data_IF_853571485105
#
_entry.id   IF_853571485105
#
_cell.length_a   1.000
_cell.length_b   1.000
_cell.length_c   1.000
_cell.angle_alpha   90.00
_cell.angle_beta   90.00
_cell.angle_gamma   90.00
#
_symmetry.space_group_name_H-M   'P 1'
#
loop_
_entity.id
_entity.type
_entity.pdbx_description
1 polymer ?
#
# COMPACT_ATOMS: atom_id res chain seq x y z
N UNK A 1 -7.95 22.00 17.39
CA UNK A 1 -7.73 21.60 16.12
C UNK A 1 -7.05 19.90 15.63
N UNK A 2 -7.68 19.46 14.61
CA UNK A 2 -7.23 17.59 14.70
C UNK A 2 -6.13 18.21 13.79
N UNK A 3 -4.90 17.52 14.01
CA UNK A 3 -3.45 17.47 12.85
C UNK A 3 -4.11 17.21 11.74
N UNK A 4 -5.12 16.66 11.01
CA UNK A 4 -5.54 16.29 9.93
C UNK A 4 -6.40 17.72 9.40
N UNK A 5 -7.34 18.43 10.14
CA UNK A 5 -7.60 19.37 9.84
C UNK A 5 -6.77 20.82 9.18
N UNK A 6 -5.93 20.70 10.43
CA UNK A 6 -4.87 21.96 9.86
C UNK A 6 -3.81 21.69 8.77
N UNK A 7 -3.61 20.38 8.64
CA UNK A 7 -2.77 19.64 7.54
C UNK A 7 -3.33 20.01 6.31
N UNK A 8 -4.35 19.88 6.17
CA UNK A 8 -5.02 19.68 5.23
C UNK A 8 -6.06 21.08 4.65
N UNK A 9 -6.22 22.31 5.57
CA UNK A 9 -7.15 23.26 5.43
C UNK A 9 -5.42 23.97 5.12
N UNK A 10 -3.93 24.15 5.70
CA UNK A 10 -3.38 25.09 6.16
C UNK A 10 -2.14 24.77 4.79
N UNK A 11 -1.22 23.39 5.29
CA UNK A 11 -0.22 22.92 4.55
C UNK A 11 -0.13 22.46 3.41
N UNK A 12 -1.71 21.48 2.54
CA UNK A 12 -1.09 21.25 1.84
C UNK A 12 -1.87 22.12 0.40
N UNK A 13 -2.51 23.08 1.27
CA UNK A 13 -2.60 24.22 -0.01
C UNK A 13 -1.29 25.12 -0.81
N UNK A 14 -0.50 24.91 0.01
CA UNK A 14 0.41 25.30 -0.39
C UNK A 14 1.65 24.54 -0.85
N UNK A 15 1.51 23.11 -1.38
CA UNK A 15 2.72 22.42 -1.84
C UNK A 15 2.03 21.51 -3.41
N UNK A 16 0.71 22.02 -3.45
CA UNK A 16 0.01 21.98 -5.16
C UNK A 16 -1.49 22.55 -5.19
N UNK A 17 -2.16 21.63 -6.52
CA UNK A 17 -3.11 21.91 -7.00
C UNK A 17 -4.54 21.97 -5.60
N UNK A 18 -5.03 23.39 -5.72
CA UNK A 18 -5.77 23.68 -5.34
C UNK A 18 -6.96 22.66 -5.62
N UNK A 19 -6.93 21.72 -4.13
CA UNK A 19 -7.71 20.69 -3.73
C UNK A 19 -8.58 21.10 -2.68
N UNK A 20 -10.25 20.65 -2.84
CA UNK A 20 -10.92 21.16 -1.82
C UNK A 20 -10.57 20.31 -0.34
N UNK A 21 -10.24 21.03 0.81
CA UNK A 21 -9.49 20.56 1.54
C UNK A 21 -10.43 18.80 1.92
N UNK A 22 -11.84 19.46 1.88
CA UNK A 22 -13.09 18.13 2.20
C UNK A 22 -12.85 16.88 1.03
N UNK A 23 -12.67 17.29 -0.08
CA UNK A 23 -12.39 15.95 -0.89
C UNK A 23 -11.02 15.56 -0.34
N UNK A 24 -10.25 15.95 -0.22
CA UNK A 24 -8.90 15.55 0.13
C UNK A 24 -9.18 14.40 1.14
N UNK A 25 -9.56 14.67 2.67
CA UNK A 25 -10.06 14.32 3.77
C UNK A 25 -10.65 13.02 2.99
N UNK A 26 -11.78 13.21 2.29
CA UNK A 26 -12.38 11.76 2.11
C UNK A 26 -11.92 10.94 1.39
N UNK A 27 -11.09 11.10 0.71
CA UNK A 27 -10.03 10.72 -0.06
C UNK A 27 -8.66 9.87 0.28
N UNK A 28 -8.03 10.44 1.40
CA UNK A 28 -7.08 9.92 2.33
C UNK A 28 -7.96 8.80 3.30
N UNK A 29 -9.46 9.44 3.51
CA UNK A 29 -10.23 8.35 4.88
C UNK A 29 -10.28 7.06 3.88
N UNK A 30 -10.56 7.14 2.28
CA UNK A 30 -10.91 5.85 1.49
C UNK A 30 -9.40 5.12 1.08
N UNK A 31 -8.31 5.77 1.21
CA UNK A 31 -7.31 5.00 1.46
C UNK A 31 -6.54 4.58 2.54
N UNK A 32 -7.49 4.75 4.04
CA UNK A 32 -7.24 3.85 5.22
C UNK A 32 -8.11 3.20 4.96
N UNK A 33 -9.00 3.17 4.82
CA UNK A 33 -9.63 1.99 4.38
C UNK A 33 -9.26 0.89 3.59
N UNK A 34 -8.71 1.31 2.46
CA UNK A 34 -7.71 0.42 1.73
C UNK A 34 -6.35 -0.34 1.90
N UNK A 35 -5.89 0.35 3.27
CA UNK A 35 -4.75 0.37 4.00
C UNK A 35 -4.18 -1.18 3.43
N UNK A 36 -2.93 -1.66 2.60
CA UNK A 36 -2.58 -2.49 2.28
C UNK A 36 -2.46 -3.13 1.38
N UNK A 37 -3.86 -2.96 0.40
CA UNK A 37 -4.50 -3.40 -0.69
C UNK A 37 -4.25 -2.71 -1.95
N UNK A 38 -3.97 -3.63 -2.85
CA UNK A 38 -3.94 -2.72 -4.40
C UNK A 38 -4.75 -2.22 -5.07
N UNK A 39 -4.03 -1.10 -5.14
CA UNK A 39 -4.62 0.86 -5.44
C UNK A 39 -5.95 0.07 -6.67
N UNK A 40 -6.88 1.15 -6.58
CA UNK A 40 -7.86 0.93 -7.36
C UNK A 40 -8.58 2.20 -7.75
N UNK A 41 -7.47 3.11 -8.96
CA UNK A 41 -7.60 4.75 -9.06
C UNK A 41 -9.53 4.64 -9.36
N UNK A 42 -10.17 3.28 -10.45
CA UNK A 42 -11.30 3.80 -11.22
C UNK A 42 -12.16 3.95 -9.98
N UNK A 43 -12.24 2.51 -8.89
CA UNK A 43 -13.03 2.51 -7.84
C UNK A 43 -12.81 3.69 -7.03
N UNK A 44 -12.13 4.47 -6.93
CA UNK A 44 -11.81 5.36 -6.09
C UNK A 44 -12.11 6.56 -6.80
N UNK A 45 -12.09 6.55 -7.86
CA UNK A 45 -12.69 7.80 -9.03
C UNK A 45 -14.37 7.97 -8.77
N UNK A 46 -14.56 6.85 -8.83
CA UNK A 46 -16.64 6.71 -9.12
C UNK A 46 -16.81 7.05 -7.68
N UNK A 47 -15.78 6.87 -6.65
CA UNK A 47 -16.55 7.20 -4.82
C UNK A 47 -16.10 8.62 -4.89
N UNK A 48 -15.75 9.35 -5.75
CA UNK A 48 -15.33 11.09 -5.60
C UNK A 48 -15.89 11.59 -6.27
N UNK A 49 -16.49 11.32 -7.37
CA UNK A 49 -16.84 11.80 -8.50
C UNK A 49 -16.00 12.11 -9.49
N UNK A 50 -14.85 11.73 -9.80
CA UNK A 50 -13.55 12.42 -10.55
C UNK A 50 -13.56 11.33 -11.16
N UNK A 51 -12.80 11.55 -12.42
CA UNK A 51 -11.65 10.70 -13.24
C UNK A 51 -10.61 9.87 -12.49
N UNK A 52 -10.48 9.12 -13.13
CA UNK A 52 -8.94 8.02 -12.46
C UNK A 52 -7.41 8.73 -12.70
N UNK A 53 -7.49 9.77 -13.30
CA UNK A 53 -6.45 10.53 -13.68
C UNK A 53 -6.28 11.34 -12.63
N UNK A 54 -7.42 11.79 -12.08
CA UNK A 54 -7.74 12.86 -11.35
C UNK A 54 -6.93 11.93 -9.79
N UNK A 55 -7.41 10.75 -9.68
CA UNK A 55 -7.48 10.05 -8.58
C UNK A 55 -5.51 9.86 -8.56
N UNK A 56 -5.14 9.92 -9.58
CA UNK A 56 -3.89 9.31 -9.65
C UNK A 56 -3.29 10.52 -9.36
N UNK A 57 -3.47 11.42 -9.49
CA UNK A 57 -2.76 13.39 -9.13
C UNK A 57 -3.05 13.44 -7.48
N UNK A 58 -3.98 13.27 -6.85
CA UNK A 58 -4.41 12.80 -5.81
C UNK A 58 -3.14 12.55 -4.68
N UNK A 59 -3.20 10.92 -5.31
CA UNK A 59 -2.13 10.09 -4.61
C UNK A 59 -1.04 10.50 -4.88
N UNK A 60 -0.36 10.81 -6.03
CA UNK A 60 0.84 11.38 -6.02
C UNK A 60 1.17 12.36 -5.27
N UNK A 61 0.40 13.39 -4.45
CA UNK A 61 0.39 14.66 -4.00
C UNK A 61 0.62 14.06 -2.40
N UNK A 62 -0.16 12.88 -2.13
CA UNK A 62 -0.44 12.29 -0.45
C UNK A 62 0.88 11.65 -0.61
N UNK A 63 1.64 10.99 -1.30
CA UNK A 63 2.79 10.35 -1.77
C UNK A 63 4.25 11.24 -1.80
N UNK A 64 3.98 12.27 -2.38
CA UNK A 64 4.86 13.48 -2.46
C UNK A 64 4.88 14.27 -0.84
N UNK A 65 3.90 14.33 -0.50
CA UNK A 65 4.07 14.90 1.24
C UNK A 65 4.10 13.72 2.40
N UNK A 66 4.84 12.48 1.94
CA UNK A 66 5.21 11.72 2.49
C UNK A 66 3.96 10.88 3.38
N UNK A 67 2.89 11.33 2.72
CA UNK A 67 1.96 11.05 3.85
C UNK A 67 1.48 9.45 3.61
N UNK A 68 1.70 8.96 2.35
CA UNK A 68 0.94 7.93 1.69
C UNK A 68 2.32 7.08 0.96
N UNK A 69 2.33 5.67 1.15
CA UNK A 69 3.32 5.12 0.79
C UNK A 69 2.68 3.79 -0.40
N UNK A 70 3.21 3.77 -1.37
CA UNK A 70 3.17 2.78 -2.77
C UNK A 70 3.95 2.27 -2.57
N UNK A 71 4.06 0.80 -2.42
CA UNK A 71 4.59 -0.31 -2.48
C UNK A 71 4.22 -0.88 -3.41
N UNK A 72 5.20 -1.39 -4.67
CA UNK A 72 4.79 -1.76 -5.87
C UNK A 72 5.02 -3.50 -5.59
N UNK A 73 4.52 -4.14 -6.85
CA UNK A 73 4.83 -5.65 -6.79
C UNK A 73 5.92 -6.00 -7.07
N UNK A 74 6.79 -6.99 -6.74
CA UNK A 74 7.85 -7.33 -6.79
C UNK A 74 7.31 -8.05 -8.59
N UNK A 75 9.16 -8.06 -9.19
CA UNK A 75 8.63 -9.00 -10.69
C UNK A 75 10.07 -9.44 -11.08
N UNK A 76 10.01 -9.91 -10.31
CA UNK A 76 11.04 -11.46 -11.01
C UNK A 76 11.23 -11.76 -12.56
N UNK A 77 10.26 -11.68 -13.09
CA UNK A 77 9.62 -11.94 -14.82
C UNK A 77 8.82 -10.86 -15.32
N UNK A 78 9.01 -9.84 -15.96
CA UNK A 78 8.12 -9.23 -16.87
C UNK A 78 6.98 -10.16 -17.65
N UNK A 79 7.19 -10.88 -18.22
CA UNK A 79 6.17 -11.81 -18.76
C UNK A 79 4.88 -12.21 -17.93
N UNK A 80 5.24 -12.54 -16.29
CA UNK A 80 4.63 -12.94 -15.88
C UNK A 80 3.60 -12.21 -14.79
N UNK A 81 3.44 -10.97 -15.16
CA UNK A 81 2.63 -9.66 -14.42
C UNK A 81 0.86 -10.52 -13.90
N UNK A 82 1.07 -10.72 -12.85
CA UNK A 82 0.05 -11.33 -12.25
C UNK A 82 -0.79 -10.41 -11.14
N UNK A 83 -0.37 -9.25 -10.48
CA UNK A 83 -0.80 -8.03 -9.86
C UNK A 83 0.16 -7.08 -10.83
N UNK A 84 -0.58 -5.98 -11.20
CA UNK A 84 0.04 -4.89 -11.57
C UNK A 84 -0.08 -3.31 -10.70
N UNK A 85 -1.02 -3.12 -10.54
CA UNK A 85 -1.18 -2.24 -9.12
C UNK A 85 -0.83 -2.23 -8.16
N UNK A 86 0.29 -1.04 -7.26
CA UNK A 86 0.91 -0.93 -6.19
C UNK A 86 -0.03 -1.12 -4.88
N UNK A 87 0.14 -1.91 -3.47
CA UNK A 87 -0.37 -1.88 -2.82
C UNK A 87 -0.30 -0.52 -1.88
N UNK A 88 -1.22 0.03 -1.21
CA UNK A 88 -0.88 1.49 -0.84
C UNK A 88 -1.29 1.55 1.07
N UNK A 89 -0.24 1.95 1.30
CA UNK A 89 -0.40 2.16 2.92
C UNK A 89 -0.41 3.98 3.40
N UNK A 90 -0.95 4.22 4.07
CA UNK A 90 -1.22 5.35 5.02
C UNK A 90 0.08 5.31 6.12
N UNK A 91 1.02 5.96 5.74
CA UNK A 91 2.33 5.72 6.49
C UNK A 91 2.38 5.78 7.75
N UNK A 92 1.84 6.49 8.81
CA UNK A 92 0.98 6.70 10.00
C UNK A 92 0.05 5.99 10.04
N UNK A 93 0.43 4.95 11.39
CA UNK A 93 -1.06 3.98 12.06
C UNK A 93 -1.68 4.57 12.51
N UNK A 94 -0.89 5.64 13.45
CA UNK A 94 -1.91 6.89 13.99
C UNK A 94 -3.16 7.44 12.86
N UNK A 95 -2.64 8.18 11.81
CA UNK A 95 -3.41 8.52 11.21
C UNK A 95 -4.65 7.60 10.79
N UNK A 96 -4.05 6.19 9.50
CA UNK A 96 -5.08 5.37 9.75
C UNK A 96 -6.04 5.12 11.32
N UNK A 97 -5.72 4.80 12.06
CA UNK A 97 -6.94 4.70 13.19
C UNK A 97 -7.73 6.21 13.31
N UNK A 98 -7.09 7.62 13.47
CA UNK A 98 -7.52 8.58 13.05
C UNK A 98 -8.78 8.87 12.09
N UNK A 99 -8.45 8.52 11.10
CA UNK A 99 -8.99 8.71 9.94
C UNK A 99 -10.59 8.04 9.71
N UNK A 100 -10.47 6.67 10.29
CA UNK A 100 -11.28 5.94 10.28
C UNK A 100 -12.20 5.67 12.13
N UNK A 101 -11.54 6.67 12.59
CA UNK A 101 -12.52 7.23 13.60
C UNK A 101 -12.36 6.08 15.07
N UNK A 102 -10.88 5.36 14.61
CA UNK A 102 -10.56 4.21 15.69
C UNK A 102 -10.30 4.75 17.22
N UNK A 103 -11.01 5.41 18.29
CA UNK A 103 -10.39 5.83 19.36
C UNK A 103 -9.81 5.22 20.67
N UNK A 104 -10.14 4.09 20.51
CA UNK A 104 -9.45 3.26 21.85
C UNK A 104 -8.78 2.00 21.09
N UNK A 105 -7.88 1.59 21.80
CA UNK A 105 -7.78 0.00 21.50
C UNK A 105 -8.19 -1.07 21.25
N UNK A 106 -9.22 -1.14 21.61
CA UNK A 106 -10.58 -2.08 21.47
C UNK A 106 -11.12 -1.87 19.97
N UNK A 107 -11.34 -0.73 19.60
CA UNK A 107 -11.63 -0.39 18.27
C UNK A 107 -11.09 -0.64 17.37
N UNK A 108 -9.42 -0.08 17.58
CA UNK A 108 -8.47 -0.55 16.88
C UNK A 108 -8.25 -2.30 16.66
N UNK A 109 -8.32 -3.18 17.76
CA UNK A 109 -8.28 -4.42 17.33
C UNK A 109 -9.22 -5.09 17.04
N UNK A 110 -10.33 -4.93 16.79
CA UNK A 110 -11.63 -5.37 16.63
C UNK A 110 -12.11 -4.92 14.86
N UNK A 111 -11.13 -3.82 14.51
CA UNK A 111 -11.68 -3.66 13.56
C UNK A 111 -10.51 -3.95 11.94
N UNK A 112 -11.11 -4.34 10.97
CA UNK A 112 -10.71 -5.29 9.95
C UNK A 112 -9.34 -4.98 9.68
N UNK A 113 -8.95 -3.13 9.49
CA UNK A 113 -7.48 -2.60 9.36
C UNK A 113 -6.39 -2.78 10.03
N UNK A 114 -7.13 -3.35 11.76
CA UNK A 114 -5.71 -3.35 12.52
C UNK A 114 -4.45 -4.81 11.82
N UNK A 115 -4.77 -5.50 11.45
CA UNK A 115 -3.38 -6.59 10.63
C UNK A 115 -2.68 -5.84 9.21
N UNK A 116 -3.44 -4.63 8.87
CA UNK A 116 -3.18 -3.93 7.85
C UNK A 116 -2.46 -2.60 8.15
N UNK A 117 -2.44 -2.14 9.02
CA UNK A 117 -2.20 -1.02 10.19
C UNK A 117 -1.04 -1.53 10.38
N UNK A 118 -1.06 -3.11 11.56
CA UNK A 118 0.49 -2.88 12.04
C UNK A 118 1.15 -3.52 10.67
N UNK A 119 0.69 -4.21 9.46
CA UNK A 119 1.98 -4.16 8.14
C UNK A 119 2.40 -3.30 7.80
N UNK A 120 1.86 -1.86 8.21
CA UNK A 120 2.34 -0.68 7.21
C UNK A 120 3.01 -0.23 8.66
N UNK A 121 2.89 -0.19 9.62
CA UNK A 121 4.37 0.24 10.89
C UNK A 121 4.95 -0.37 10.83
N UNK A 122 5.41 -2.09 10.55
CA UNK A 122 6.20 -2.75 10.27
C UNK A 122 7.13 -2.41 8.88
N UNK A 123 6.31 -2.42 8.21
CA UNK A 123 6.92 -1.78 6.76
C UNK A 123 7.72 -0.30 7.05
N UNK A 124 7.10 0.39 7.32
CA UNK A 124 8.00 2.10 7.72
C UNK A 124 9.00 1.75 8.52
N UNK A 125 8.72 0.64 9.60
CA UNK A 125 10.14 0.78 10.60
C UNK A 125 11.24 -0.27 9.83
N UNK A 126 10.78 -1.26 9.38
CA UNK A 126 12.21 -1.69 8.36
C UNK A 126 12.63 -0.57 7.45
N UNK A 127 12.09 -0.24 6.51
CA UNK A 127 12.41 0.95 5.90
C UNK A 127 13.21 1.88 6.52
N UNK A 128 13.27 2.32 7.42
CA UNK A 128 14.12 3.43 8.42
C UNK A 128 15.53 2.71 8.41
N UNK A 129 15.38 1.41 8.83
CA UNK A 129 16.81 1.20 9.33
C UNK A 129 17.83 0.34 8.04
N UNK A 130 17.24 0.12 6.84
CA UNK A 130 17.50 -0.43 5.88
C UNK A 130 18.49 0.44 5.02
N UNK A 131 19.48 0.08 4.13
CA UNK A 131 19.94 1.59 3.17
C UNK A 131 19.24 1.91 2.52
N UNK A 132 19.58 3.49 1.99
CA UNK A 132 18.67 4.44 1.51
C UNK A 132 18.51 3.81 -0.14
N UNK A 133 19.52 2.87 -0.47
CA UNK A 133 19.21 2.29 -1.79
C UNK A 133 18.07 1.08 -1.93
N UNK A 134 17.64 0.84 -0.89
CA UNK A 134 16.99 -0.18 -0.72
C UNK A 134 15.52 0.23 -1.43
N UNK A 135 15.07 -1.16 -2.50
CA UNK A 135 13.72 -0.91 -3.23
C UNK A 135 12.84 -2.07 -2.34
N UNK A 136 11.87 -0.90 -1.57
CA UNK A 136 10.60 -2.24 -1.05
C UNK A 136 9.56 -2.52 -2.28
N UNK A 137 9.65 -3.61 -1.98
CA UNK A 137 8.45 -4.51 -2.90
C UNK A 137 7.83 -5.81 -2.58
N UNK A 138 6.32 -5.89 -2.71
CA UNK A 138 5.48 -6.59 -1.95
C UNK A 138 5.12 -8.10 -3.22
N UNK A 139 5.81 -9.52 -2.76
CA UNK A 139 5.45 -10.64 -3.55
C UNK A 139 3.55 -11.36 -3.59
N UNK A 140 2.83 -11.06 -4.31
CA UNK A 140 1.87 -11.20 -4.63
C UNK A 140 1.58 -12.28 -5.33
N UNK A 141 1.11 -13.69 -5.09
CA UNK A 141 0.24 -14.44 -6.43
C UNK A 141 -1.64 -13.97 -6.55
N UNK A 142 -1.42 -14.08 -7.86
CA UNK A 142 -3.08 -14.63 -7.94
C UNK A 142 -2.95 -15.93 -7.35
N UNK A 143 -4.02 -15.88 -6.17
CA UNK A 143 -4.92 -17.09 -6.24
C UNK A 143 -5.97 -17.55 -7.09
N UNK A 144 -5.61 -18.13 -8.13
CA UNK A 144 -6.90 -18.58 -9.00
C UNK A 144 -7.64 -18.96 -8.18
N UNK A 145 -9.13 -18.61 -8.46
CA UNK A 145 -10.53 -19.59 -7.87
C UNK A 145 -11.35 -18.69 -7.77
N UNK A 146 -12.61 -18.55 -8.57
CA UNK A 146 -13.86 -18.14 -8.85
C UNK A 146 -14.17 -19.28 -7.23
N UNK A 147 -14.61 -18.11 -6.05
CA UNK A 147 -15.07 -18.30 -5.10
C UNK A 147 -14.65 -18.43 -4.03
N UNK A 148 -15.70 -18.10 -3.27
CA UNK A 148 -16.20 -17.34 -1.88
C UNK A 148 -14.46 -16.70 -1.24
N UNK A 149 -14.87 -15.55 -0.71
CA UNK A 149 -13.53 -15.00 0.45
C UNK A 149 -13.37 -15.96 1.64
N UNK A 150 -12.16 -16.46 1.99
CA UNK A 150 -12.16 -17.04 3.09
C UNK A 150 -10.36 -16.01 3.15
N UNK A 151 -10.79 -15.29 4.95
CA UNK A 151 -9.74 -14.77 4.63
C UNK A 151 -8.32 -15.54 5.75
N UNK A 152 -7.08 -14.80 4.85
CA UNK A 152 -5.92 -15.83 4.69
C UNK A 152 -5.25 -16.00 3.35
N UNK A 153 -4.84 -14.67 2.87
CA UNK A 153 -3.95 -14.35 2.44
C UNK A 153 -2.33 -13.60 2.44
N UNK A 154 -1.53 -14.59 3.27
CA UNK A 154 -0.44 -14.36 3.06
C UNK A 154 0.27 -13.54 2.11
N UNK A 155 0.23 -12.58 2.04
CA UNK A 155 1.27 -12.04 1.00
C UNK A 155 2.22 -11.26 2.26
N UNK A 156 3.61 -12.29 1.49
CA UNK A 156 4.66 -12.12 1.78
C UNK A 156 5.24 -10.02 1.35
N UNK A 157 5.81 -9.38 2.16
CA UNK A 157 6.14 -8.18 1.91
C UNK A 157 7.97 -8.18 2.00
N UNK A 158 8.65 -8.32 0.51
CA UNK A 158 9.83 -8.80 0.54
C UNK A 158 10.82 -7.02 0.34
N UNK A 159 11.65 -7.53 1.00
CA UNK A 159 12.60 -6.07 0.89
C UNK A 159 13.97 -6.37 -0.04
N UNK A 160 14.23 -6.14 -1.36
CA UNK A 160 14.79 -6.25 -2.68
C UNK A 160 16.18 -5.12 -2.42
N UNK A 161 17.24 -5.58 -2.99
CA UNK A 161 18.41 -4.47 -2.93
C UNK A 161 18.76 -4.47 -4.28
N UNK A 162 18.90 -3.21 -5.03
CA UNK A 162 18.86 -3.18 -6.40
C UNK A 162 20.12 -3.96 -7.18
N UNK A 163 21.45 -4.67 -6.51
CA UNK A 163 22.29 -5.34 -6.82
C UNK A 163 22.34 -6.34 -6.70
N UNK A 164 21.44 -7.17 -6.08
CA UNK A 164 21.52 -8.84 -5.90
C UNK A 164 20.53 -9.65 -6.79
N UNK A 165 20.68 -9.83 -8.49
CA UNK A 165 19.94 -11.10 -8.84
C UNK A 165 19.98 -12.34 -7.70
N UNK A 166 19.10 -12.18 -6.97
CA UNK A 166 18.32 -12.82 -6.18
C UNK A 166 17.80 -14.55 -6.85
N UNK A 167 18.71 -15.11 -7.04
CA UNK A 167 18.12 -16.91 -6.70
C UNK A 167 17.23 -17.56 -7.93
N UNK A 168 18.85 -18.32 -9.00
CA UNK A 168 18.35 -19.14 -9.27
C UNK A 168 17.75 -20.21 -8.76
N UNK A 169 16.65 -20.59 -8.83
CA UNK A 169 15.33 -21.86 -8.65
C UNK A 169 16.27 -22.66 -8.94
N UNK A 170 17.25 -23.43 -7.77
CA UNK A 170 17.47 -24.74 -8.39
C UNK A 170 16.43 -25.76 -7.45
N UNK A 171 15.71 -25.55 -8.79
CA UNK A 171 14.39 -27.20 -9.02
C UNK A 171 14.94 -28.35 -8.84
N UNK A 172 14.59 -29.52 -7.68
CA UNK A 172 14.78 -30.68 -7.76
C UNK A 172 14.34 -31.77 -9.10
N UNK A 173 15.53 -32.21 -9.80
CA UNK A 173 15.01 -32.82 -10.82
C UNK A 173 16.90 -33.23 -11.55
N UNK A 174 17.45 -33.84 -11.69
CA UNK A 174 17.97 -34.54 -12.44
C UNK A 174 18.48 -35.85 -11.90
N UNK A 175 18.10 -36.82 -11.56
CA UNK A 175 18.45 -38.27 -10.98
C UNK A 175 19.05 -38.91 -12.55
N UNK A 176 20.53 -38.64 -12.28
CA UNK A 176 21.50 -39.07 -13.54
C UNK A 176 21.05 -40.87 -13.32
N UNK A 177 21.11 -41.90 -14.53
CA UNK A 177 21.13 -42.83 -14.71
C UNK A 177 22.70 -43.37 -14.63
N UNK A 178 23.18 -44.03 -14.19
CA UNK A 178 24.65 -44.82 -14.71
C UNK A 178 23.91 -45.64 -15.56
N UNK A 179 24.89 -45.78 -16.91
CA UNK A 179 25.10 -46.90 -17.27
C UNK A 179 26.23 -46.40 -18.27
#
# INVERSE_FOLDING_TARGET
ANFIDTYLQREIPQFGPRIPAETLRRFWTMLAHDQGTPCNTARLGRSLAVDAKTVARYLDLLVDLLLVRRLPPFHANVAKRLVKSPKIYVRDSGLVHTLLRLDDEEAVLSHPVAGFSWEGFVIENVLHVVPERTEASFYGTRAQGRGRSRAGNAQRTTLGHRDQAWARDDGPGASGSLR
#
